data_IF_603503928335
#
_entry.id   IF_603503928335
#
_cell.length_a   1.000
_cell.length_b   1.000
_cell.length_c   1.000
_cell.angle_alpha   90.00
_cell.angle_beta   90.00
_cell.angle_gamma   90.00
#
_symmetry.space_group_name_H-M   'P 1'
#
loop_
_entity.id
_entity.type
_entity.pdbx_description
1 polymer ?
#
# COMPACT_ATOMS: atom_id res chain seq x y z
N UNK A 1 2.90 6.22 17.97
CA UNK A 1 3.63 6.32 18.67
C UNK A 1 3.42 6.18 19.70
N UNK A 2 3.22 5.26 20.67
CA UNK A 2 2.55 5.59 22.14
C UNK A 2 3.80 4.67 23.24
N UNK A 3 3.65 5.47 24.25
CA UNK A 3 4.10 4.84 25.40
C UNK A 3 3.95 4.24 26.72
N UNK A 4 3.83 3.37 27.32
CA UNK A 4 2.64 3.06 27.98
C UNK A 4 3.89 3.02 29.56
N UNK A 5 3.31 3.50 30.63
CA UNK A 5 3.75 2.88 31.78
C UNK A 5 3.47 1.16 31.99
N UNK A 6 4.93 0.57 32.31
CA UNK A 6 5.00 -0.60 32.23
C UNK A 6 3.51 -1.53 34.06
N UNK A 7 4.10 -0.55 34.52
CA UNK A 7 3.24 -0.87 35.66
C UNK A 7 1.99 -0.51 36.00
N UNK A 8 1.36 0.26 34.94
CA UNK A 8 0.11 0.49 34.95
C UNK A 8 -0.63 0.85 33.81
N UNK A 9 0.16 0.23 32.60
CA UNK A 9 -0.46 0.91 31.12
C UNK A 9 -0.91 1.46 30.46
N UNK A 10 -0.69 2.75 31.20
CA UNK A 10 -1.41 3.99 31.66
C UNK A 10 -0.05 4.83 30.46
N UNK A 11 -1.17 5.24 29.05
CA UNK A 11 -0.38 6.26 28.21
C UNK A 11 0.14 7.56 28.47
N UNK A 12 1.74 7.20 28.64
CA UNK A 12 2.63 8.49 29.51
C UNK A 12 3.08 9.32 28.20
N UNK A 13 3.39 9.21 27.12
CA UNK A 13 3.56 9.65 25.53
C UNK A 13 2.81 9.12 24.47
N UNK A 14 2.07 10.52 23.74
CA UNK A 14 1.84 9.52 22.31
C UNK A 14 2.88 11.09 21.41
N UNK A 15 3.03 10.31 19.99
CA UNK A 15 3.73 11.19 18.88
C UNK A 15 3.05 10.12 17.81
N UNK A 16 2.12 11.36 17.05
CA UNK A 16 1.81 10.64 15.55
C UNK A 16 3.32 10.76 14.57
N UNK A 17 3.47 9.66 13.82
CA UNK A 17 4.47 9.55 12.80
C UNK A 17 4.22 9.56 11.55
N UNK A 18 2.67 9.53 10.93
CA UNK A 18 2.36 10.09 10.07
C UNK A 18 2.11 8.74 8.92
N UNK A 19 2.40 7.39 9.76
CA UNK A 19 2.20 5.82 8.58
C UNK A 19 2.45 4.90 9.75
N UNK A 20 1.75 3.76 9.94
CA UNK A 20 1.65 2.60 10.29
C UNK A 20 2.88 2.22 10.45
N UNK A 21 3.22 1.33 11.70
CA UNK A 21 4.53 1.09 12.16
C UNK A 21 4.65 0.04 12.23
N UNK A 22 5.13 -1.18 11.79
CA UNK A 22 4.71 -2.86 11.68
C UNK A 22 6.16 -3.31 12.49
N UNK A 23 7.22 -2.61 12.42
CA UNK A 23 8.61 -2.65 13.22
C UNK A 23 8.43 -2.72 14.97
N UNK A 24 9.27 -3.48 15.33
CA UNK A 24 9.33 -3.49 17.32
C UNK A 24 10.27 -2.07 17.01
N UNK A 25 10.37 -0.95 18.12
CA UNK A 25 11.11 0.18 18.43
C UNK A 25 12.43 -0.63 19.57
N UNK A 26 13.52 -0.18 19.11
CA UNK A 26 15.08 -0.68 20.22
C UNK A 26 15.84 0.82 20.93
N UNK A 27 16.22 0.63 21.66
CA UNK A 27 16.91 1.47 22.75
C UNK A 27 18.24 1.36 22.58
N UNK A 28 19.18 2.29 22.84
CA UNK A 28 20.47 2.34 22.65
C UNK A 28 21.22 3.51 23.38
N UNK A 29 22.37 3.63 23.42
CA UNK A 29 23.39 4.80 24.40
C UNK A 29 24.22 4.79 23.28
N UNK A 30 24.70 6.19 23.81
CA UNK A 30 25.67 6.66 22.68
C UNK A 30 26.54 8.04 23.67
N UNK A 31 27.57 8.23 23.84
CA UNK A 31 27.84 9.48 24.79
C UNK A 31 27.14 9.48 25.69
N UNK A 32 26.85 8.78 26.49
CA UNK A 32 25.97 9.02 27.90
C UNK A 32 24.49 9.07 27.65
N UNK A 33 24.11 9.49 26.44
CA UNK A 33 22.60 9.89 25.90
C UNK A 33 21.83 8.60 25.66
N UNK A 34 20.45 8.77 25.75
CA UNK A 34 19.83 7.53 25.53
C UNK A 34 18.91 7.68 24.43
N UNK A 35 18.71 6.66 23.70
CA UNK A 35 18.05 6.82 22.31
C UNK A 35 16.97 5.77 22.25
N UNK A 36 15.80 6.38 21.55
CA UNK A 36 14.89 5.37 21.10
C UNK A 36 14.83 5.41 19.78
N UNK A 37 14.72 4.16 18.73
CA UNK A 37 15.35 4.28 17.54
C UNK A 37 13.92 3.26 16.96
N UNK A 38 12.97 3.65 16.02
CA UNK A 38 11.82 2.82 15.23
C UNK A 38 11.94 3.16 13.74
N UNK A 39 11.88 2.15 12.72
CA UNK A 39 11.44 2.22 11.57
C UNK A 39 9.85 2.47 11.77
N UNK A 40 9.75 3.62 11.30
CA UNK A 40 8.30 4.21 10.46
C UNK A 40 8.09 3.35 9.52
N UNK A 41 6.98 2.50 8.96
CA UNK A 41 7.06 2.26 7.83
C UNK A 41 5.83 0.77 7.83
N UNK A 42 4.57 1.61 7.21
CA UNK A 42 3.73 0.26 7.03
C UNK A 42 4.22 -0.90 5.80
N UNK A 43 3.39 -2.31 5.98
CA UNK A 43 4.17 -3.02 5.35
C UNK A 43 3.76 -4.66 6.03
N UNK A 44 4.55 -5.86 5.25
CA UNK A 44 4.02 -7.15 6.01
C UNK A 44 2.89 -7.91 5.24
N UNK A 45 2.01 -8.84 5.57
CA UNK A 45 1.39 -9.31 5.12
C UNK A 45 -0.40 -8.43 5.01
N UNK A 46 0.19 -7.50 6.57
CA UNK A 46 -1.46 -6.35 6.44
C UNK A 46 -1.28 -5.67 5.18
N UNK A 47 0.05 -5.04 4.78
CA UNK A 47 -0.09 -4.30 3.63
C UNK A 47 -0.20 -4.78 2.44
N UNK A 48 -0.14 -6.14 1.84
CA UNK A 48 -0.36 -7.01 0.89
C UNK A 48 -1.91 -7.11 0.91
N UNK A 49 -2.25 -7.81 1.68
CA UNK A 49 -3.65 -8.64 1.99
C UNK A 49 -4.80 -7.41 2.72
N UNK A 50 -4.44 -6.59 3.23
CA UNK A 50 -5.15 -5.31 4.27
C UNK A 50 -6.02 -4.40 2.58
N UNK A 51 -7.39 -3.79 2.97
CA UNK A 51 -8.05 -3.07 1.94
C UNK A 51 -7.69 -1.54 1.85
N UNK A 52 -6.33 -1.43 2.80
CA UNK A 52 -5.95 0.49 2.45
C UNK A 52 -7.09 1.30 3.00
N UNK A 53 -7.56 0.78 3.98
CA UNK A 53 -8.81 1.47 4.92
C UNK A 53 -7.80 2.80 5.77
N UNK A 54 -6.68 2.55 6.32
CA UNK A 54 -5.89 3.85 6.63
C UNK A 54 -5.30 5.11 5.96
N UNK A 55 -5.30 4.55 4.87
CA UNK A 55 -4.97 5.66 3.62
C UNK A 55 -3.38 5.57 3.61
N UNK A 56 -2.44 4.83 3.69
CA UNK A 56 -1.57 4.42 3.89
C UNK A 56 -0.97 4.26 2.03
N UNK A 57 -1.02 4.69 1.52
CA UNK A 57 -0.61 4.60 0.18
C UNK A 57 0.88 4.25 -0.07
N UNK A 58 0.71 3.09 -1.29
CA UNK A 58 2.01 2.94 -1.57
C UNK A 58 2.52 3.99 -2.85
N UNK A 59 4.00 4.37 -2.61
CA UNK A 59 5.02 5.45 -3.05
C UNK A 59 4.37 6.97 -2.32
N UNK A 60 2.90 7.09 -1.63
CA UNK A 60 2.97 8.28 -1.21
C UNK A 60 3.41 8.45 0.22
N UNK A 61 3.63 7.66 1.25
CA UNK A 61 3.92 8.02 2.54
C UNK A 61 5.42 7.33 2.52
N UNK A 62 6.09 8.13 3.00
CA UNK A 62 7.81 7.61 3.19
C UNK A 62 8.39 7.06 4.25
N UNK A 63 9.02 5.53 3.94
CA UNK A 63 9.35 4.89 4.92
C UNK A 63 10.88 5.82 5.87
N UNK A 64 10.90 5.63 7.51
CA UNK A 64 11.70 6.62 8.11
C UNK A 64 12.63 5.70 9.09
N UNK A 65 13.69 5.95 9.23
CA UNK A 65 14.35 5.51 10.68
C UNK A 65 13.94 7.33 11.45
N UNK A 66 13.24 6.96 12.62
CA UNK A 66 12.87 8.29 13.30
C UNK A 66 13.66 7.79 14.74
N UNK A 67 14.62 8.78 15.33
CA UNK A 67 15.29 8.76 16.55
C UNK A 67 14.72 9.40 17.55
N UNK A 68 14.51 9.19 19.04
CA UNK A 68 13.88 10.26 20.19
C UNK A 68 15.26 10.45 21.34
N UNK A 69 15.35 11.14 21.79
CA UNK A 69 16.01 11.69 22.57
C UNK A 69 15.31 12.42 24.02
N UNK A 70 15.22 12.67 25.43
CA UNK A 70 14.90 13.43 25.74
C UNK A 70 15.57 15.22 25.68
N UNK A 71 16.52 15.48 25.18
CA UNK A 71 17.14 16.00 24.66
C UNK A 71 17.21 16.86 23.38
N UNK A 72 16.27 15.67 22.28
CA UNK A 72 15.96 16.06 20.77
C UNK A 72 15.33 17.01 20.72
N UNK A 73 15.48 18.10 19.92
CA UNK A 73 14.82 19.40 19.18
C UNK A 73 14.48 19.23 18.12
N UNK A 74 14.74 18.23 17.27
CA UNK A 74 14.34 18.22 15.78
C UNK A 74 13.38 18.02 15.50
N UNK A 75 12.40 19.08 14.60
CA UNK A 75 11.49 18.75 14.03
C UNK A 75 11.02 17.49 12.87
N UNK A 76 10.13 16.52 12.97
CA UNK A 76 9.77 15.71 11.90
C UNK A 76 9.13 16.97 10.82
N UNK A 77 9.82 15.74 9.72
CA UNK A 77 9.05 15.82 9.05
C UNK A 77 7.54 15.80 8.95
N UNK A 78 6.83 16.72 8.31
CA UNK A 78 5.44 15.65 8.33
C UNK A 78 4.89 14.52 6.79
N UNK A 79 4.37 13.56 6.90
CA UNK A 79 4.37 12.98 6.28
C UNK A 79 3.17 13.59 4.95
N UNK A 80 2.91 13.04 4.29
CA UNK A 80 1.55 13.59 3.46
C UNK A 80 0.28 12.94 4.46
N UNK A 81 -1.25 13.49 4.12
CA UNK A 81 -1.96 13.25 4.72
C UNK A 81 -2.48 11.55 3.80
N UNK A 82 -3.24 10.93 4.76
CA UNK A 82 -3.49 9.99 4.04
C UNK A 82 -4.38 9.78 2.49
N UNK A 83 -3.97 9.00 1.71
CA UNK A 83 -4.37 9.16 0.16
C UNK A 83 -5.14 8.05 0.20
N UNK A 84 -6.64 7.54 -0.57
CA UNK A 84 -7.27 6.43 -1.09
C UNK A 84 -6.83 6.82 -2.64
N UNK A 85 -6.47 6.01 -3.46
CA UNK A 85 -6.56 5.85 -4.64
C UNK A 85 -7.94 5.98 -5.42
N UNK A 86 -8.11 6.82 -6.65
CA UNK A 86 -9.68 6.90 -6.90
C UNK A 86 -9.35 5.78 -8.20
N UNK A 87 -10.14 5.64 -8.41
CA UNK A 87 -9.82 4.33 -9.83
C UNK A 87 -10.29 5.01 -10.85
N UNK A 88 -9.75 5.50 -12.01
CA UNK A 88 -9.87 5.64 -13.10
C UNK A 88 -10.80 5.16 -14.42
N UNK A 89 -11.85 5.67 -14.25
CA UNK A 89 -13.14 5.17 -14.76
C UNK A 89 -12.69 5.99 -15.98
N UNK A 90 -12.96 4.44 -17.51
CA UNK A 90 -13.08 4.91 -18.80
C UNK A 90 -14.53 5.40 -19.38
N UNK A 91 -15.23 6.18 -19.88
CA UNK A 91 -16.34 6.25 -20.53
C UNK A 91 -16.26 5.40 -21.38
N UNK A 92 -17.40 4.89 -21.77
CA UNK A 92 -17.48 3.86 -22.81
C UNK A 92 -16.89 2.69 -23.06
N UNK A 93 -15.64 2.16 -21.91
CA UNK A 93 -14.64 0.98 -21.95
C UNK A 93 -15.86 -0.43 -21.97
N UNK A 94 -15.72 -1.31 -23.25
CA UNK A 94 -16.60 -2.19 -23.07
C UNK A 94 -15.98 -3.36 -22.37
N UNK A 95 -16.59 -3.87 -20.90
CA UNK A 95 -16.03 -4.93 -20.14
C UNK A 95 -16.61 -6.25 -21.04
N UNK A 96 -15.86 -7.24 -21.68
CA UNK A 96 -16.06 -8.40 -22.00
C UNK A 96 -15.94 -9.39 -20.45
N UNK A 97 -17.14 -9.85 -20.42
CA UNK A 97 -17.12 -10.72 -18.68
C UNK A 97 -16.55 -12.07 -18.88
N UNK A 98 -16.52 -12.55 -20.32
CA UNK A 98 -16.04 -13.66 -19.72
C UNK A 98 -14.43 -13.44 -19.59
N UNK A 99 -13.57 -12.69 -20.65
CA UNK A 99 -12.43 -12.23 -20.10
C UNK A 99 -12.20 -11.45 -18.67
N UNK A 100 -12.88 -10.31 -18.39
CA UNK A 100 -13.19 -10.33 -16.94
C UNK A 100 -13.32 -11.33 -15.67
N UNK A 101 -13.74 -12.57 -15.98
CA UNK A 101 -13.87 -13.94 -15.07
C UNK A 101 -12.44 -14.45 -15.06
N UNK A 102 -11.87 -14.83 -15.92
CA UNK A 102 -11.00 -15.17 -17.02
C UNK A 102 -9.42 -14.34 -15.95
N UNK A 103 -9.70 -13.22 -16.24
CA UNK A 103 -9.09 -12.16 -15.41
C UNK A 103 -9.09 -12.47 -14.04
N UNK A 104 -9.97 -12.84 -13.44
CA UNK A 104 -10.30 -12.53 -11.90
C UNK A 104 -9.42 -13.77 -11.36
N UNK A 105 -9.66 -15.28 -12.21
CA UNK A 105 -8.89 -16.54 -12.42
C UNK A 105 -7.50 -16.50 -11.83
N UNK A 106 -6.69 -15.36 -12.71
CA UNK A 106 -5.47 -15.17 -13.01
C UNK A 106 -4.43 -14.10 -11.43
N UNK A 107 -5.59 -13.09 -10.91
CA UNK A 107 -5.25 -12.46 -10.08
C UNK A 107 -4.93 -12.66 -8.97
N UNK A 108 -4.62 -14.34 -9.13
CA UNK A 108 -4.22 -14.90 -7.57
C UNK A 108 -2.35 -14.21 -7.33
N UNK A 109 -2.28 -14.35 -8.58
CA UNK A 109 -0.73 -14.06 -9.15
C UNK A 109 -0.40 -12.77 -8.34
N UNK A 110 -1.36 -11.72 -8.55
CA UNK A 110 -1.19 -10.24 -8.43
C UNK A 110 -2.18 -9.66 -7.05
N UNK A 111 -2.50 -10.48 -6.63
CA UNK A 111 -3.24 -9.65 -5.43
C UNK A 111 -3.07 -9.87 -3.97
N UNK A 112 -2.05 -10.39 -3.63
CA UNK A 112 -0.84 -10.63 -2.73
C UNK A 112 0.00 -9.13 -2.63
N UNK A 113 -0.06 -8.48 -3.63
CA UNK A 113 0.65 -7.41 -3.45
C UNK A 113 -0.25 -5.97 -3.85
N UNK A 114 -0.91 -6.24 -4.82
CA UNK A 114 -1.86 -5.31 -5.48
C UNK A 114 -3.77 -5.50 -4.48
N UNK A 115 -3.69 -6.47 -3.55
CA UNK A 115 -5.02 -6.17 -2.84
C UNK A 115 -5.62 -7.62 -3.55
N UNK A 116 -6.15 -8.55 -2.31
CA UNK A 116 -7.01 -9.81 -2.76
C UNK A 116 -8.37 -9.14 -3.85
N UNK A 117 -8.98 -8.21 -3.35
CA UNK A 117 -10.43 -7.68 -3.79
C UNK A 117 -9.88 -6.76 -4.73
N UNK A 118 -8.78 -6.32 -5.28
CA UNK A 118 -7.93 -5.29 -6.49
C UNK A 118 -8.13 -3.77 -5.39
N UNK A 119 -7.90 -3.96 -4.36
CA UNK A 119 -8.32 -3.16 -3.40
C UNK A 119 -6.78 -2.76 -2.77
N UNK A 120 -5.51 -1.91 -3.28
CA UNK A 120 -4.53 -2.27 -3.05
C UNK A 120 -4.15 -1.68 -1.33
N UNK A 121 -3.85 -2.48 -0.44
CA UNK A 121 -3.46 -2.35 0.82
C UNK A 121 -2.22 -1.48 1.03
N UNK A 122 -1.13 -0.90 0.48
CA UNK A 122 -0.15 0.19 0.24
C UNK A 122 0.86 -0.90 0.22
N UNK A 123 1.34 -2.03 -0.31
CA UNK A 123 2.14 -3.09 -0.65
C UNK A 123 2.79 -2.76 -1.98
N UNK A 124 1.97 -2.43 -2.83
CA UNK A 124 2.12 -2.02 -4.20
C UNK A 124 0.86 -0.99 -4.91
N UNK A 125 1.02 -0.80 -5.67
CA UNK A 125 -0.32 0.78 -6.78
C UNK A 125 -1.52 0.17 -6.73
N UNK A 126 -2.64 0.83 -6.65
CA UNK A 126 -3.72 0.25 -7.07
C UNK A 126 -3.72 0.44 -8.07
N UNK A 127 -4.17 -1.03 -8.94
CA UNK A 127 -4.10 -1.15 -10.58
C UNK A 127 -5.72 -0.30 -11.16
N UNK A 128 -6.35 -0.08 -10.22
CA UNK A 128 -7.39 0.71 -10.24
C UNK A 128 -7.24 2.09 -11.19
N UNK A 129 -6.55 2.38 -10.19
CA UNK A 129 -5.91 3.68 -10.16
C UNK A 129 -4.85 4.20 -10.99
N UNK A 130 -4.33 3.08 -11.51
CA UNK A 130 -2.81 3.00 -12.51
C UNK A 130 -3.25 3.35 -14.14
N UNK A 131 -2.52 4.22 -14.58
CA UNK A 131 -2.59 4.22 -15.95
C UNK A 131 -1.85 2.86 -16.78
N UNK A 132 -1.12 2.55 -16.51
CA UNK A 132 -0.22 1.07 -17.01
C UNK A 132 -1.16 0.18 -17.54
N UNK A 133 -2.79 -0.07 -16.72
CA UNK A 133 -3.21 -1.17 -17.41
C UNK A 133 -4.33 -0.63 -18.45
N UNK A 134 -4.16 0.73 -19.15
CA UNK A 134 -4.77 1.33 -19.95
C UNK A 134 -4.20 1.38 -21.50
N UNK A 135 -3.05 1.04 -21.49
CA UNK A 135 -2.02 0.93 -22.84
C UNK A 135 -1.44 -0.26 -22.85
N UNK A 136 -2.01 -1.51 -23.76
CA UNK A 136 -1.64 -2.85 -23.63
C UNK A 136 -0.50 -2.79 -24.14
N UNK A 137 0.70 -2.16 -24.81
CA UNK A 137 2.21 -2.22 -25.13
C UNK A 137 3.14 -1.77 -23.57
N UNK A 138 2.05 -0.92 -22.79
CA UNK A 138 2.81 -0.40 -21.30
C UNK A 138 2.27 -1.68 -20.63
N UNK A 139 1.72 -2.19 -20.25
CA UNK A 139 0.89 -3.18 -19.55
C UNK A 139 1.45 -4.43 -19.88
N UNK A 140 1.71 -5.06 -21.14
CA UNK A 140 2.64 -6.53 -21.68
C UNK A 140 4.23 -5.93 -20.57
N UNK A 141 4.83 -4.97 -21.39
CA UNK A 141 6.13 -4.57 -20.82
C UNK A 141 6.42 -4.76 -19.19
N UNK A 142 5.18 -4.14 -18.48
CA UNK A 142 5.63 -4.10 -17.22
C UNK A 142 4.84 -5.48 -16.20
N UNK A 143 4.48 -6.14 -17.02
CA UNK A 143 3.62 -7.57 -16.59
C UNK A 143 4.51 -8.90 -16.64
N UNK A 144 5.23 -8.88 -18.35
CA UNK A 144 5.10 -9.68 -18.86
C UNK A 144 6.57 -9.53 -19.38
N UNK A 145 7.03 -8.06 -19.67
CA UNK A 145 8.44 -8.10 -20.09
C UNK A 145 9.10 -7.23 -19.14
N UNK A 146 9.15 -7.80 -17.31
CA UNK A 146 9.62 -7.25 -16.21
C UNK A 146 10.16 -5.95 -16.52
N UNK A 147 9.90 -4.84 -17.01
CA UNK A 147 10.53 -3.46 -17.14
C UNK A 147 10.32 -2.49 -15.50
N UNK A 148 9.36 -3.47 -14.16
CA UNK A 148 9.88 -3.19 -12.89
C UNK A 148 10.12 -4.28 -12.46
N UNK A 149 10.87 -5.24 -12.43
CA UNK A 149 11.63 -6.03 -11.90
C UNK A 149 12.81 -5.39 -10.51
N UNK A 150 13.29 -4.63 -11.48
CA UNK A 150 14.42 -3.81 -10.47
C UNK A 150 13.74 -2.69 -9.01
N UNK A 151 12.26 -2.73 -9.21
CA UNK A 151 11.43 -1.96 -8.32
C UNK A 151 10.61 -2.72 -7.37
N UNK A 152 10.48 -4.74 -7.35
CA UNK A 152 9.94 -5.18 -6.82
C UNK A 152 8.47 -5.77 -7.61
N UNK A 153 8.41 -5.33 -8.70
CA UNK A 153 7.28 -6.04 -9.77
C UNK A 153 7.95 -7.16 -10.20
N UNK A 154 7.50 -8.69 -9.61
CA UNK A 154 7.77 -9.89 -10.81
C UNK A 154 7.54 -9.24 -12.11
N UNK A 155 8.33 -10.32 -13.45
CA UNK A 155 7.76 -10.54 -14.52
C UNK A 155 7.10 -11.70 -14.48
N UNK A 156 6.16 -11.74 -15.54
CA UNK A 156 5.27 -13.35 -15.44
C UNK A 156 5.33 -13.73 -17.16
N UNK A 157 6.96 -14.39 -17.43
CA UNK A 157 7.06 -14.06 -19.13
C UNK A 157 5.95 -15.63 -19.52
N UNK A 158 5.16 -16.23 -19.07
CA UNK A 158 4.28 -17.18 -19.33
C UNK A 158 3.06 -16.75 -19.35
N UNK A 159 2.79 -16.04 -19.54
CA UNK A 159 1.47 -15.04 -19.43
C UNK A 159 1.16 -14.71 -20.99
N UNK A 160 0.23 -15.05 -21.36
CA UNK A 160 -0.12 -15.43 -23.12
C UNK A 160 -1.14 -13.69 -22.99
N UNK A 161 -1.05 -13.27 -24.43
CA UNK A 161 -1.53 -12.16 -25.04
C UNK A 161 -3.05 -12.02 -24.18
N UNK A 162 -3.97 -13.18 -24.60
CA UNK A 162 -4.95 -12.87 -24.12
C UNK A 162 -4.83 -13.10 -22.34
N UNK A 163 -4.20 -13.56 -21.49
CA UNK A 163 -4.13 -13.83 -19.93
C UNK A 163 -3.66 -11.80 -19.57
N UNK A 164 -2.93 -11.03 -20.56
CA UNK A 164 -3.20 -9.88 -20.31
C UNK A 164 -4.17 -9.23 -20.25
N UNK A 165 -4.88 -9.59 -21.64
CA UNK A 165 -6.06 -8.68 -21.96
C UNK A 165 -7.15 -9.34 -20.82
N UNK A 166 -7.02 -10.34 -20.24
CA UNK A 166 -7.87 -10.75 -19.19
C UNK A 166 -7.96 -9.66 -17.84
N UNK A 167 -6.86 -10.17 -17.33
CA UNK A 167 -6.14 -8.91 -16.43
C UNK A 167 -6.53 -7.50 -16.42
N UNK A 168 -6.51 -7.05 -17.89
CA UNK A 168 -6.72 -5.39 -18.29
C UNK A 168 -8.26 -5.79 -18.01
N UNK A 169 -9.08 -6.69 -18.52
CA UNK A 169 -10.73 -6.37 -18.92
C UNK A 169 -11.39 -6.59 -16.95
N UNK A 170 -10.49 -7.36 -16.26
CA UNK A 170 -10.75 -8.07 -14.27
C UNK A 170 -10.56 -6.22 -14.14
N UNK A 171 -9.53 -5.55 -14.13
CA UNK A 171 -8.93 -4.53 -13.66
C UNK A 171 -9.89 -3.27 -13.71
N UNK A 172 -10.47 -3.46 -15.04
CA UNK A 172 -11.57 -2.33 -15.53
C UNK A 172 -12.79 -2.80 -15.01
N UNK A 173 -13.19 -3.82 -14.58
CA UNK A 173 -14.32 -4.49 -14.25
C UNK A 173 -14.30 -3.88 -12.61
N UNK A 174 -13.44 -3.86 -12.01
CA UNK A 174 -13.25 -3.34 -10.49
C UNK A 174 -12.88 -2.22 -10.08
N UNK A 175 -12.57 -1.42 -11.43
CA UNK A 175 -12.76 -0.12 -11.38
C UNK A 175 -14.08 0.52 -11.70
N UNK A 176 -14.95 0.22 -12.59
CA UNK A 176 -16.17 0.23 -12.65
C UNK A 176 -16.95 -0.21 -11.32
N UNK A 177 -16.59 -0.76 -10.26
CA UNK A 177 -17.76 -1.12 -9.50
C UNK A 177 -17.66 -0.27 -8.39
N UNK A 178 -18.98 0.69 -7.59
CA UNK A 178 -18.46 0.89 -6.64
C UNK A 178 -18.06 1.18 -5.63
N UNK A 179 -17.15 1.93 -4.59
CA UNK A 179 -16.51 1.89 -3.74
C UNK A 179 -16.98 0.75 -2.37
N UNK A 180 -17.01 -0.29 -2.23
CA UNK A 180 -17.62 -0.67 -1.00
C UNK A 180 -17.18 0.13 0.16
N UNK A 181 -18.33 0.68 0.38
CA UNK A 181 -17.62 1.97 1.80
C UNK A 181 -16.66 1.68 2.64
N UNK A 182 -15.78 2.44 2.67
CA UNK A 182 -14.56 2.81 3.82
C UNK A 182 -14.84 2.63 5.01
N UNK A 183 -15.18 1.92 6.40
CA UNK A 183 -15.92 2.21 7.46
C UNK A 183 -15.33 3.51 8.08
N UNK A 184 -16.52 4.37 8.65
CA UNK A 184 -15.88 5.75 9.29
C UNK A 184 -15.08 5.88 9.72
N UNK A 185 -14.05 7.00 9.48
CA UNK A 185 -12.87 7.23 10.86
C UNK A 185 -13.64 7.13 12.13
N UNK A 186 -12.90 5.92 12.67
CA UNK A 186 -13.49 6.13 14.72
C UNK A 186 -13.28 7.41 14.36
N UNK A 187 -13.56 8.48 14.62
CA UNK A 187 -13.27 9.97 15.88
C UNK A 187 -12.82 9.55 16.88
N UNK A 188 -11.72 9.93 17.39
CA UNK A 188 -11.19 10.12 18.78
C UNK A 188 -11.92 10.97 19.77
N UNK A 189 -12.44 9.96 20.53
CA UNK A 189 -12.88 10.65 21.84
C UNK A 189 -11.56 10.18 22.58
#
# INVERSE_FOLDING_TARGET
MIAYSATTGKTVWTVDLGLGISAPPITYRLNGRQYLALLVGWGGAAAGLGQGLEGWAYGVHRRRLVGFSLEGKAELPKQPAPYFPKPIVIPGYKIDPALAEKGGSIWGLCGSCHGGGMIAGGMAPDLRASGVPLAAPVFEQVVRGGAKVNRGMPSYPNLTDEDLLALQHYIRKKAHEPETTARPASGGQ
#
